data_IF_942273962334
#
_entry.id   IF_942273962334
#
_cell.length_a   1.000
_cell.length_b   1.000
_cell.length_c   1.000
_cell.angle_alpha   90.00
_cell.angle_beta   90.00
_cell.angle_gamma   90.00
#
_symmetry.space_group_name_H-M   'P 1'
#
loop_
_entity.id
_entity.type
_entity.pdbx_description
1 polymer ?
#
# COMPACT_ATOMS: atom_id res chain seq x y z
N UNK A 1 22.94 -15.39 0.72
CA UNK A 1 22.82 -16.90 1.47
C UNK A 1 23.15 -16.84 2.32
N UNK A 2 22.10 -17.02 3.30
CA UNK A 2 22.13 -18.06 4.61
C UNK A 2 21.98 -19.13 5.01
N UNK A 3 22.83 -19.54 5.44
CA UNK A 3 23.24 -21.45 5.72
C UNK A 3 21.72 -21.57 6.57
N UNK A 4 21.62 -23.01 5.87
CA UNK A 4 20.77 -24.23 6.16
C UNK A 4 20.34 -25.06 7.55
N UNK A 5 19.70 -24.33 8.86
CA UNK A 5 20.56 -24.51 9.85
C UNK A 5 19.76 -25.89 9.79
N UNK A 6 20.32 -26.72 10.14
CA UNK A 6 20.17 -28.72 10.53
C UNK A 6 19.36 -28.17 12.13
N UNK A 7 18.55 -28.89 11.81
CA UNK A 7 17.34 -29.60 12.72
C UNK A 7 18.06 -31.16 12.99
N UNK A 8 18.64 -31.27 14.00
CA UNK A 8 19.02 -32.53 14.46
C UNK A 8 17.83 -33.05 15.25
N UNK A 9 17.41 -34.35 14.15
CA UNK A 9 16.20 -34.83 14.92
C UNK A 9 16.71 -35.97 15.57
N UNK A 10 16.01 -35.91 16.67
CA UNK A 10 16.30 -37.51 17.37
C UNK A 10 15.78 -38.85 16.97
N UNK A 11 16.60 -39.79 17.19
CA UNK A 11 16.62 -41.33 16.55
C UNK A 11 15.32 -41.94 16.80
N UNK A 12 14.60 -42.57 15.55
CA UNK A 12 14.15 -43.37 15.87
C UNK A 12 14.00 -44.16 14.44
N UNK A 13 14.36 -45.65 14.65
CA UNK A 13 14.89 -46.32 13.61
C UNK A 13 14.12 -46.82 12.66
N UNK A 14 12.77 -45.95 11.74
CA UNK A 14 12.43 -46.61 10.85
C UNK A 14 12.53 -45.46 9.65
N UNK A 15 12.34 -46.52 8.38
CA UNK A 15 12.73 -46.22 7.05
C UNK A 15 11.75 -45.37 7.11
N UNK A 16 11.63 -44.06 6.33
CA UNK A 16 10.67 -43.43 5.55
C UNK A 16 10.24 -44.23 4.48
N UNK A 17 8.71 -44.59 4.36
CA UNK A 17 7.92 -44.78 3.52
C UNK A 17 7.85 -43.82 2.21
N UNK A 18 7.45 -44.60 1.07
CA UNK A 18 7.15 -43.64 -0.14
C UNK A 18 5.92 -42.69 -0.04
N UNK A 19 5.41 -42.68 0.43
CA UNK A 19 4.10 -41.26 0.77
C UNK A 19 5.00 -40.45 1.92
N UNK A 20 5.96 -41.29 2.70
CA UNK A 20 6.39 -39.81 3.72
C UNK A 20 7.35 -39.20 2.86
N UNK A 21 7.90 -39.34 2.10
CA UNK A 21 8.61 -38.85 1.12
C UNK A 21 7.93 -37.91 -0.19
N UNK A 22 7.12 -38.40 -0.57
CA UNK A 22 5.89 -37.55 -1.30
C UNK A 22 5.23 -36.58 -0.28
N UNK A 23 5.09 -36.62 0.75
CA UNK A 23 4.74 -35.55 1.87
C UNK A 23 5.45 -34.37 1.86
N UNK A 24 7.15 -34.85 2.24
CA UNK A 24 7.97 -33.54 2.40
C UNK A 24 8.20 -33.33 0.87
N UNK A 25 8.04 -34.02 -0.14
CA UNK A 25 8.65 -33.64 -1.63
C UNK A 25 7.13 -32.20 -1.88
N UNK A 26 6.07 -32.72 -1.70
CA UNK A 26 4.60 -31.80 -2.35
C UNK A 26 5.17 -30.44 -0.90
N UNK A 27 5.57 -30.66 -0.05
CA UNK A 27 6.08 -29.21 1.09
C UNK A 27 7.26 -28.69 0.35
N UNK A 28 8.11 -29.21 -0.20
CA UNK A 28 9.08 -28.43 -1.03
C UNK A 28 8.57 -27.91 -2.98
N UNK A 29 7.26 -28.32 -2.73
CA UNK A 29 6.50 -27.22 -4.07
C UNK A 29 7.24 -26.25 -4.09
N UNK A 30 8.22 -26.23 -4.79
CA UNK A 30 8.85 -24.62 -5.46
C UNK A 30 8.10 -23.55 -5.16
N UNK A 31 8.49 -22.63 -4.09
CA UNK A 31 8.29 -21.32 -3.80
C UNK A 31 8.36 -20.58 -4.94
N UNK A 32 7.38 -20.75 -6.35
CA UNK A 32 7.22 -20.39 -7.61
C UNK A 32 7.39 -18.43 -7.26
N UNK A 33 8.25 -17.70 -7.66
CA UNK A 33 8.22 -15.99 -7.21
C UNK A 33 7.04 -15.85 -7.74
N UNK A 34 5.88 -15.20 -6.93
CA UNK A 34 4.43 -14.83 -7.47
C UNK A 34 4.96 -13.09 -8.09
N UNK A 35 5.08 -13.12 -9.23
CA UNK A 35 5.42 -11.32 -10.01
C UNK A 35 4.22 -10.83 -8.96
N UNK A 36 4.71 -9.57 -8.76
CA UNK A 36 4.10 -8.25 -8.17
C UNK A 36 3.75 -7.66 -8.93
N UNK A 37 3.02 -6.54 -9.11
CA UNK A 37 2.84 -5.58 -10.09
C UNK A 37 2.21 -4.28 -9.04
N UNK A 38 3.09 -3.57 -9.58
CA UNK A 38 2.38 -1.80 -8.59
C UNK A 38 1.90 -1.27 -9.91
N UNK A 39 0.26 -0.42 -9.63
CA UNK A 39 -0.50 -0.02 -10.58
C UNK A 39 -0.06 1.46 -9.94
N UNK A 40 0.76 1.72 -9.62
CA UNK A 40 1.51 3.22 -8.58
C UNK A 40 3.03 3.97 -9.84
N UNK A 41 2.53 5.37 -9.24
CA UNK A 41 3.92 5.90 -9.72
C UNK A 41 4.36 6.68 -8.47
N UNK A 42 4.22 5.92 -7.02
CA UNK A 42 4.44 6.47 -6.02
C UNK A 42 6.16 5.87 -5.35
N UNK A 43 6.54 6.89 -5.54
CA UNK A 43 8.07 6.58 -4.68
C UNK A 43 8.21 6.02 -3.87
N UNK A 44 7.29 6.71 -2.68
CA UNK A 44 7.63 6.13 -1.63
C UNK A 44 6.78 4.63 -0.85
N UNK A 45 5.55 4.12 -1.96
CA UNK A 45 5.16 3.06 -2.06
C UNK A 45 6.10 1.66 -2.71
N UNK A 46 6.47 2.55 -3.83
CA UNK A 46 7.77 1.04 -4.31
C UNK A 46 9.30 1.16 -3.06
N UNK A 47 9.51 2.18 -2.51
CA UNK A 47 10.70 1.84 -1.53
C UNK A 47 10.11 0.56 -0.38
N UNK A 48 9.20 1.26 0.44
CA UNK A 48 8.25 0.10 1.47
C UNK A 48 8.30 -1.16 0.56
N UNK A 49 7.77 -1.72 -0.72
CA UNK A 49 7.79 -3.00 -1.24
C UNK A 49 9.48 -3.88 -1.27
N UNK A 50 9.91 -2.76 -1.27
CA UNK A 50 11.74 -3.14 -1.47
C UNK A 50 12.05 -3.42 -0.26
N UNK A 51 11.77 -2.70 0.43
CA UNK A 51 12.40 -2.50 2.16
C UNK A 51 11.65 -4.03 2.68
N UNK A 52 9.86 -4.13 2.48
CA UNK A 52 9.51 -5.67 2.68
C UNK A 52 9.87 -6.64 1.72
N UNK A 53 11.23 -7.02 1.06
CA UNK A 53 11.43 -8.01 0.21
C UNK A 53 11.16 -8.39 -1.43
N UNK A 54 10.41 -7.41 -1.32
CA UNK A 54 9.75 -7.34 -2.88
C UNK A 54 10.10 -6.23 -3.96
N UNK A 55 10.45 -6.79 -5.15
CA UNK A 55 10.67 -6.07 -6.51
C UNK A 55 9.18 -6.32 -7.24
N UNK A 56 8.91 -5.13 -6.98
CA UNK A 56 7.63 -4.94 -8.32
C UNK A 56 8.05 -4.71 -9.60
N UNK A 57 7.04 -4.61 -10.84
CA UNK A 57 6.68 -4.62 -11.50
C UNK A 57 6.07 -3.37 -11.58
N UNK A 58 6.80 -1.91 -11.78
CA UNK A 58 5.96 -0.78 -11.69
C UNK A 58 5.22 -0.09 -13.25
N UNK A 59 4.16 0.01 -13.13
CA UNK A 59 2.88 0.38 -14.16
C UNK A 59 2.12 1.66 -13.68
N UNK A 60 2.67 2.94 -14.60
CA UNK A 60 1.58 4.06 -14.65
C UNK A 60 0.24 3.76 -14.79
N UNK A 61 -0.67 4.15 -13.44
CA UNK A 61 -2.26 3.77 -14.23
C UNK A 61 -2.86 4.21 -14.89
N UNK A 62 -2.04 5.64 -15.24
CA UNK A 62 -2.59 6.68 -16.57
C UNK A 62 -4.52 6.94 -16.14
N UNK A 63 -4.40 6.42 -15.01
CA UNK A 63 -6.66 6.80 -14.27
C UNK A 63 -6.55 8.76 -14.14
N UNK A 64 -7.42 9.48 -14.40
CA UNK A 64 -7.65 10.66 -13.90
C UNK A 64 -8.80 10.35 -12.70
N UNK A 65 -7.97 10.87 -11.80
CA UNK A 65 -8.77 10.44 -9.97
C UNK A 65 -9.76 11.15 -10.17
N UNK A 66 -9.48 12.59 -10.49
CA UNK A 66 -10.84 13.64 -10.39
C UNK A 66 -12.04 13.30 -11.00
N UNK A 67 -11.98 13.25 -12.46
CA UNK A 67 -13.07 12.60 -12.82
C UNK A 67 -13.60 11.27 -12.59
N UNK A 68 -13.14 9.97 -12.04
CA UNK A 68 -13.72 9.04 -10.72
C UNK A 68 -14.24 9.87 -9.74
N UNK A 69 -13.94 10.30 -8.98
CA UNK A 69 -14.51 10.80 -7.97
C UNK A 69 -15.31 11.46 -8.17
N UNK A 70 -15.83 12.42 -8.83
CA UNK A 70 -16.49 13.18 -9.26
C UNK A 70 -17.95 12.63 -9.62
N UNK A 71 -17.51 11.35 -10.42
CA UNK A 71 -18.04 10.34 -11.30
C UNK A 71 -19.04 9.49 -9.83
N UNK A 72 -18.31 9.03 -9.24
CA UNK A 72 -18.75 8.21 -7.64
C UNK A 72 -19.61 8.98 -6.95
N UNK A 73 -19.13 10.69 -6.98
CA UNK A 73 -20.19 11.17 -6.02
C UNK A 73 -21.07 11.43 -6.60
N UNK A 74 -21.48 11.94 -7.88
CA UNK A 74 -22.52 11.88 -8.45
C UNK A 74 -23.87 10.77 -8.48
N UNK A 75 -23.03 9.90 -8.38
CA UNK A 75 -23.92 8.22 -7.74
C UNK A 75 -23.88 7.94 -6.97
N UNK A 76 -23.57 8.63 -5.58
CA UNK A 76 -24.00 7.98 -4.33
C UNK A 76 -23.16 7.06 -3.94
N UNK A 77 -22.20 6.84 -4.42
CA UNK A 77 -21.15 5.30 -4.84
C UNK A 77 -19.82 5.89 -3.59
N UNK A 78 -19.75 7.06 -3.25
CA UNK A 78 -18.86 6.79 -2.41
C UNK A 78 -19.77 7.69 -0.75
N UNK A 79 -19.12 7.86 0.22
CA UNK A 79 -19.79 8.30 1.72
C UNK A 79 -18.90 9.18 2.09
N UNK A 80 -17.26 8.41 2.14
CA UNK A 80 -16.36 8.84 3.44
C UNK A 80 -15.00 8.98 2.59
N UNK A 81 -14.11 9.33 2.96
CA UNK A 81 -12.57 9.71 2.59
C UNK A 81 -12.09 8.17 2.48
N UNK A 82 -12.87 7.15 3.43
CA UNK A 82 -12.16 5.54 3.33
C UNK A 82 -12.78 5.05 1.73
N UNK A 83 -13.89 5.34 1.66
CA UNK A 83 -14.96 4.84 0.13
C UNK A 83 -13.72 5.44 -1.07
N UNK A 84 -13.52 6.70 -0.95
CA UNK A 84 -12.96 7.38 -1.93
C UNK A 84 -11.38 6.73 -2.37
N UNK A 85 -11.06 6.61 -1.26
CA UNK A 85 -9.53 5.77 -1.80
C UNK A 85 -9.53 4.39 -1.98
N UNK A 86 -10.65 3.94 -1.73
CA UNK A 86 -10.54 1.89 -2.14
C UNK A 86 -11.20 2.60 -3.55
N UNK A 87 -12.24 2.89 -3.77
CA UNK A 87 -12.52 3.18 -5.30
C UNK A 87 -11.71 3.84 -6.04
N UNK A 88 -10.21 4.81 -5.64
CA UNK A 88 -9.53 4.95 -6.81
C UNK A 88 -8.25 4.29 -6.63
N UNK A 89 -8.25 3.30 -5.87
CA UNK A 89 -7.04 2.08 -5.57
C UNK A 89 -7.72 0.95 -6.32
N UNK A 90 -9.05 0.86 -6.56
CA UNK A 90 -9.46 -0.01 -7.69
C UNK A 90 -9.24 0.32 -8.96
N UNK A 91 -9.63 1.79 -9.71
CA UNK A 91 -10.02 2.35 -10.68
C UNK A 91 -8.22 2.00 -11.27
N UNK A 92 -7.51 2.30 -10.50
CA UNK A 92 -5.84 2.39 -10.57
C UNK A 92 -5.20 0.70 -10.80
N UNK A 93 -5.84 -0.22 -10.00
CA UNK A 93 -5.88 -1.44 -10.32
C UNK A 93 -6.09 -2.18 -11.74
N UNK A 94 -7.45 -1.95 -11.81
CA UNK A 94 -7.98 -1.97 -13.05
C UNK A 94 -7.48 -1.22 -14.25
N UNK A 95 -7.05 -0.50 -13.98
CA UNK A 95 -6.66 -0.13 -15.52
C UNK A 95 -5.27 -0.28 -16.25
N UNK A 96 -4.38 -1.15 -15.08
CA UNK A 96 -3.19 -2.02 -15.54
C UNK A 96 -3.90 -3.24 -15.89
N UNK A 97 -4.86 -3.83 -16.05
CA UNK A 97 -5.35 -5.53 -15.92
C UNK A 97 -4.59 -5.89 -17.28
N UNK A 98 -4.58 -4.99 -18.24
CA UNK A 98 -4.29 -5.32 -19.80
C UNK A 98 -3.11 -5.31 -20.80
N UNK A 99 -2.36 -4.56 -19.09
CA UNK A 99 -0.90 -4.11 -19.76
C UNK A 99 -0.20 -5.56 -19.99
N UNK A 100 0.19 -5.51 -20.93
CA UNK A 100 1.61 -7.24 -20.97
C UNK A 100 2.04 -7.21 -20.16
N UNK A 101 2.90 -6.60 -19.38
CA UNK A 101 3.47 -6.94 -18.36
C UNK A 101 3.05 -6.82 -16.68
N UNK A 102 1.46 -6.68 -17.29
CA UNK A 102 0.66 -7.07 -15.76
C UNK A 102 0.31 -8.79 -15.99
N UNK A 103 0.69 -9.67 -17.32
CA UNK A 103 -0.15 -10.87 -17.30
C UNK A 103 0.57 -11.75 -16.44
N UNK A 104 0.17 -12.65 -15.94
CA UNK A 104 0.97 -13.61 -15.10
C UNK A 104 1.12 -13.17 -13.71
N UNK A 105 0.58 -12.30 -13.35
CA UNK A 105 1.41 -11.35 -11.55
C UNK A 105 -0.43 -11.01 -10.90
N UNK A 106 0.24 -10.99 -9.64
CA UNK A 106 -0.45 -10.12 -9.29
C UNK A 106 -0.47 -8.64 -9.03
N UNK A 107 -1.69 -8.14 -9.19
CA UNK A 107 -1.64 -6.59 -9.27
C UNK A 107 -1.90 -6.11 -8.13
N UNK A 108 -1.83 -4.54 -7.58
CA UNK A 108 -2.28 -3.88 -6.50
C UNK A 108 -2.28 -2.66 -7.07
N UNK A 109 -3.24 -1.77 -7.56
CA UNK A 109 -3.54 -0.45 -7.24
C UNK A 109 -3.72 0.16 -5.50
N UNK A 110 -3.17 1.29 -5.34
CA UNK A 110 -3.39 1.79 -4.40
C UNK A 110 -3.69 3.51 -4.33
N UNK A 111 -4.72 4.07 -3.26
CA UNK A 111 -4.78 5.69 -3.25
C UNK A 111 -4.48 5.74 -1.67
N UNK A 112 -4.56 6.77 -1.33
CA UNK A 112 -4.64 7.44 0.35
C UNK A 112 -4.69 9.19 0.59
N UNK A 113 -4.99 9.23 1.56
CA UNK A 113 -5.39 10.39 2.16
C UNK A 113 -5.69 10.63 3.03
N UNK A 114 -5.51 11.88 3.45
CA UNK A 114 -5.93 12.35 4.63
C UNK A 114 -6.82 12.95 5.10
N UNK A 115 -7.66 12.11 6.22
CA UNK A 115 -9.06 13.02 6.75
C UNK A 115 -9.03 13.62 8.09
N UNK A 116 -9.45 15.13 8.06
CA UNK A 116 -9.55 15.75 8.86
C UNK A 116 -10.54 16.90 8.81
N UNK A 117 -11.58 17.02 9.91
CA UNK A 117 -12.98 17.76 10.12
C UNK A 117 -14.15 17.12 9.28
N UNK A 118 -13.80 15.92 9.42
CA UNK A 118 -14.99 15.21 8.01
C UNK A 118 -14.23 15.78 6.41
N UNK A 119 -13.57 16.13 6.51
CA UNK A 119 -12.88 16.37 5.06
C UNK A 119 -11.43 15.37 4.47
N UNK A 120 -11.65 15.24 3.48
CA UNK A 120 -10.34 14.89 2.37
C UNK A 120 -9.43 15.66 2.33
N UNK A 121 -8.65 15.32 2.50
CA UNK A 121 -7.21 16.19 1.88
C UNK A 121 -6.22 15.57 1.15
N UNK A 122 -6.61 15.56 0.05
CA UNK A 122 -5.11 15.20 -0.78
C UNK A 122 -3.96 15.96 -1.26
N UNK A 123 -3.18 16.08 -1.85
CA UNK A 123 -2.29 16.88 -2.37
C UNK A 123 -2.44 18.42 -2.50
N UNK A 124 -1.83 18.87 -1.92
CA UNK A 124 -2.07 20.85 -1.88
C UNK A 124 -1.62 21.31 -2.78
N UNK A 125 -0.27 20.80 -3.80
CA UNK A 125 -0.12 21.60 -4.80
C UNK A 125 0.57 22.86 -4.54
N UNK A 126 -0.04 23.79 -3.71
CA UNK A 126 0.48 25.43 -3.43
C UNK A 126 0.82 25.56 -2.30
N UNK A 127 1.72 26.19 -2.14
CA UNK A 127 2.43 26.69 -0.86
C UNK A 127 1.27 27.21 0.11
N UNK A 128 0.35 28.19 -0.41
CA UNK A 128 -0.69 28.47 0.39
C UNK A 128 -1.52 27.70 1.10
N UNK A 129 -1.94 26.83 -0.18
CA UNK A 129 -2.83 25.67 0.56
C UNK A 129 -2.24 24.97 1.46
N UNK A 130 -0.71 24.63 1.28
CA UNK A 130 -0.31 23.48 2.40
C UNK A 130 -0.24 24.23 3.86
N UNK A 131 0.36 25.48 3.40
CA UNK A 131 0.54 26.16 5.02
C UNK A 131 -0.76 26.59 6.00
N UNK A 132 -2.02 26.76 4.98
CA UNK A 132 -3.18 26.53 5.62
C UNK A 132 -3.77 25.36 6.12
N UNK A 133 -3.44 24.29 5.73
CA UNK A 133 -3.49 23.44 6.03
C UNK A 133 -2.88 23.08 7.33
N UNK A 134 -1.48 23.21 7.23
CA UNK A 134 -0.83 23.04 8.59
C UNK A 134 -0.60 23.69 9.90
N UNK A 135 -1.80 25.02 9.66
CA UNK A 135 -2.13 25.70 10.44
C UNK A 135 -3.25 25.10 11.01
N UNK A 136 -4.27 24.36 10.57
CA UNK A 136 -5.25 23.38 11.29
C UNK A 136 -5.17 22.14 11.75
N UNK A 137 -4.13 21.58 11.07
CA UNK A 137 -3.32 20.29 11.49
C UNK A 137 -2.85 20.05 12.76
N UNK A 138 -1.39 21.04 13.34
CA UNK A 138 -0.82 21.60 14.13
C UNK A 138 -1.42 21.27 15.73
N UNK A 139 -1.20 20.56 16.03
CA UNK A 139 -1.59 20.00 17.65
C UNK A 139 -2.78 19.28 17.76
N UNK A 140 -2.93 18.86 16.52
CA UNK A 140 -4.42 17.99 16.28
C UNK A 140 -4.01 16.34 15.64
N UNK A 141 -5.21 15.99 15.52
CA UNK A 141 -5.17 14.71 15.10
C UNK A 141 -5.93 14.31 13.60
N UNK A 142 -5.09 14.06 12.82
CA UNK A 142 -6.08 13.14 11.61
C UNK A 142 -5.77 11.59 11.16
N UNK A 143 -6.93 11.31 10.47
CA UNK A 143 -6.75 10.02 10.03
C UNK A 143 -6.39 9.74 9.06
N UNK A 144 -5.42 9.39 8.31
CA UNK A 144 -5.10 8.93 7.43
C UNK A 144 -5.64 7.20 6.78
N UNK A 145 -6.16 7.62 5.59
CA UNK A 145 -6.68 6.54 4.78
C UNK A 145 -5.86 5.92 3.81
N UNK A 146 -5.37 4.47 3.32
CA UNK A 146 -5.31 3.92 2.35
C UNK A 146 -6.02 2.45 1.79
N UNK A 147 -6.35 3.11 0.44
CA UNK A 147 -6.88 1.92 0.22
C UNK A 147 -6.12 1.00 -0.80
N UNK A 148 -6.65 -0.31 -0.71
CA UNK A 148 -5.81 -1.57 -1.34
C UNK A 148 -6.64 -2.34 -2.31
N UNK A 149 -6.21 -2.31 -3.36
CA UNK A 149 -6.81 -3.43 -4.34
C UNK A 149 -5.74 -4.31 -5.38
N UNK A 150 -6.48 -5.48 -4.56
CA UNK A 150 -5.21 -6.86 -5.40
C UNK A 150 -6.60 -7.51 -6.25
N UNK A 151 -5.82 -7.35 -7.54
CA UNK A 151 -6.21 -8.40 -8.29
C UNK A 151 -5.40 -10.08 -8.85
N UNK A 152 -6.00 -10.33 -9.02
CA UNK A 152 -5.29 -12.24 -9.32
C UNK A 152 -5.33 -12.19 -10.86
N UNK A 153 -4.42 -11.58 -11.38
CA UNK A 153 -4.09 -11.75 -13.22
C UNK A 153 -3.27 -13.23 -13.70
N UNK A 154 -3.41 -14.33 -12.76
CA UNK A 154 -2.48 -15.53 -13.25
C UNK A 154 -2.94 -16.06 -14.36
N UNK A 155 -4.82 -16.08 -14.31
CA UNK A 155 -4.70 -16.95 -15.04
C UNK A 155 -5.57 -16.36 -16.13
N UNK A 156 -5.14 -14.85 -16.73
CA UNK A 156 -5.67 -14.03 -17.99
C UNK A 156 -7.08 -15.08 -17.98
N UNK A 157 -8.18 -14.81 -17.74
CA UNK A 157 -9.58 -14.89 -17.56
C UNK A 157 -10.06 -13.13 -17.59
N UNK A 158 -11.23 -13.59 -18.14
CA UNK A 158 -11.72 -11.42 -18.73
C UNK A 158 -12.27 -11.39 -17.34
N UNK A 159 -12.77 -11.71 -16.26
CA UNK A 159 -12.89 -11.23 -14.95
C UNK A 159 -12.45 -12.01 -13.64
N UNK A 160 -10.59 -11.40 -13.56
CA UNK A 160 -9.49 -11.75 -12.79
C UNK A 160 -10.71 -11.94 -11.21
N UNK A 161 -10.53 -13.02 -10.44
CA UNK A 161 -10.69 -12.86 -9.25
C UNK A 161 -9.84 -11.12 -8.60
N UNK A 162 -10.61 -10.87 -7.57
CA UNK A 162 -10.33 -9.30 -7.34
C UNK A 162 -10.86 -9.15 -5.67
N UNK A 163 -10.14 -8.36 -5.03
CA UNK A 163 -10.29 -8.14 -3.39
C UNK A 163 -9.53 -7.00 -3.20
N UNK A 164 -10.50 -5.75 -2.05
CA UNK A 164 -9.90 -4.85 -1.74
C UNK A 164 -10.12 -4.33 0.00
N UNK A 165 -9.60 -3.25 0.18
CA UNK A 165 -9.42 -2.97 2.03
C UNK A 165 -8.94 -1.86 2.20
N UNK A 166 -9.21 -0.89 2.56
CA UNK A 166 -8.89 0.71 3.64
C UNK A 166 -8.42 0.22 4.32
N UNK A 167 -7.35 0.61 4.76
CA UNK A 167 -6.61 0.36 6.31
C UNK A 167 -6.30 2.36 6.48
N UNK A 168 -6.44 2.39 8.26
CA UNK A 168 -6.65 3.72 8.55
C UNK A 168 -5.72 3.65 9.74
N UNK A 169 -5.15 5.02 9.90
CA UNK A 169 -4.02 4.91 11.05
C UNK A 169 -4.82 6.70 11.37
N UNK A 170 -4.46 7.00 12.98
CA UNK A 170 -4.47 8.33 13.65
C UNK A 170 -3.25 8.86 13.45
N UNK A 171 -3.15 10.18 12.83
CA UNK A 171 -1.67 10.89 13.22
C UNK A 171 -1.68 11.90 13.75
N UNK A 172 -0.78 12.02 14.34
CA UNK A 172 -0.80 13.16 15.92
C UNK A 172 0.28 14.22 15.29
N UNK A 173 -0.38 15.37 15.21
CA UNK A 173 0.90 16.59 14.76
C UNK A 173 1.33 17.18 16.23
N UNK A 174 2.27 17.38 15.93
CA UNK A 174 2.95 18.65 16.86
C UNK A 174 2.55 19.79 16.86
N UNK A 175 2.30 20.50 18.21
CA UNK A 175 2.14 21.85 18.02
C UNK A 175 3.22 22.84 17.44
N UNK A 176 3.45 23.26 16.32
CA UNK A 176 4.42 23.64 15.50
C UNK A 176 4.48 25.24 15.36
N UNK A 177 5.37 26.25 15.16
CA UNK A 177 5.23 27.51 15.33
C UNK A 177 5.13 28.02 13.50
N UNK A 178 4.67 29.21 13.58
CA UNK A 178 4.01 29.47 11.78
C UNK A 178 5.67 29.28 11.25
N UNK A 179 7.06 30.12 11.81
CA UNK A 179 8.06 29.83 11.00
C UNK A 179 8.44 28.01 10.91
N UNK A 180 8.41 27.31 11.11
CA UNK A 180 8.35 25.81 11.25
C UNK A 180 7.51 25.73 9.84
N UNK A 181 6.45 25.92 9.72
CA UNK A 181 5.31 25.47 8.84
C UNK A 181 6.21 26.31 7.48
N UNK A 182 6.67 27.89 7.45
CA UNK A 182 6.80 28.06 6.31
C UNK A 182 7.89 27.88 6.05
N UNK A 183 8.70 27.44 6.94
CA UNK A 183 10.37 26.42 6.78
C UNK A 183 9.95 25.34 6.08
N UNK A 184 8.93 24.62 6.02
CA UNK A 184 8.90 23.28 5.73
C UNK A 184 8.37 23.45 4.69
N UNK A 185 6.70 24.29 4.40
CA UNK A 185 6.42 24.44 3.10
C UNK A 185 7.62 25.01 2.01
N UNK A 186 8.50 25.77 2.53
CA UNK A 186 9.34 26.23 1.61
C UNK A 186 10.33 24.95 0.64
N UNK A 187 10.59 23.95 1.51
CA UNK A 187 11.20 22.65 0.78
C UNK A 187 10.46 21.84 -0.35
N UNK A 188 9.32 22.32 -0.66
CA UNK A 188 8.54 21.60 -1.54
C UNK A 188 8.39 19.99 -1.04
N UNK A 189 8.45 19.47 -0.08
CA UNK A 189 8.21 18.28 0.44
C UNK A 189 6.48 18.02 0.52
N UNK A 190 5.74 19.13 1.08
CA UNK A 190 4.68 18.93 1.09
C UNK A 190 3.60 19.23 0.29
N UNK A 191 4.72 19.37 -0.53
CA UNK A 191 3.31 20.11 -1.95
C UNK A 191 3.19 18.69 -3.17
N UNK A 192 3.21 18.21 -2.73
CA UNK A 192 3.22 16.52 -3.44
C UNK A 192 2.58 15.39 -2.86
N UNK A 193 2.59 15.36 -1.34
CA UNK A 193 1.85 14.15 -0.62
C UNK A 193 0.51 14.10 -0.28
N UNK A 194 0.18 13.06 -0.25
CA UNK A 194 -1.22 13.52 0.76
C UNK A 194 -1.44 14.05 2.20
N UNK A 195 -2.17 15.03 2.10
CA UNK A 195 -2.04 15.63 3.97
C UNK A 195 -1.09 16.87 4.15
N UNK A 196 -0.36 16.74 3.26
CA UNK A 196 0.65 17.29 3.48
C UNK A 196 1.84 17.29 4.36
N UNK A 197 2.31 15.63 4.23
CA UNK A 197 3.13 15.47 5.33
C UNK A 197 4.12 14.39 4.80
N UNK A 198 5.00 13.85 4.83
CA UNK A 198 5.81 12.62 5.26
C UNK A 198 6.22 11.97 6.53
N UNK A 199 5.92 10.56 7.21
CA UNK A 199 6.26 10.28 8.22
C UNK A 199 8.03 9.98 8.40
N UNK A 200 8.83 9.69 6.60
CA UNK A 200 9.69 9.06 6.37
C UNK A 200 10.52 10.17 5.78
N UNK A 201 10.25 11.58 5.66
CA UNK A 201 10.78 12.50 5.55
C UNK A 201 11.11 13.63 6.63
N UNK A 202 11.02 14.87 5.84
CA UNK A 202 11.59 16.12 6.55
C UNK A 202 10.09 16.58 7.50
N UNK A 203 9.26 16.22 7.16
CA UNK A 203 7.74 16.11 7.93
C UNK A 203 7.75 15.00 9.29
N UNK A 204 8.36 14.02 8.86
CA UNK A 204 8.67 12.77 10.50
C UNK A 204 8.44 13.81 11.74
N UNK A 205 9.68 15.29 11.27
CA UNK A 205 9.88 15.63 12.67
C UNK A 205 8.67 16.09 12.98
N UNK A 206 7.57 16.90 12.59
CA UNK A 206 6.36 17.60 13.11
C UNK A 206 5.30 16.60 13.52
N UNK A 207 5.46 14.58 13.72
CA UNK A 207 4.82 14.15 14.13
C UNK A 207 4.79 14.20 15.63
N UNK A 208 3.75 13.93 16.43
CA UNK A 208 4.33 13.45 18.03
C UNK A 208 3.78 11.71 17.86
N UNK A 209 2.81 11.35 17.48
CA UNK A 209 2.15 10.28 17.32
C UNK A 209 1.86 9.47 16.29
N UNK A 210 1.52 7.67 16.39
CA UNK A 210 1.14 7.80 15.09
C UNK A 210 0.41 6.38 15.96
N UNK A 211 -0.98 6.43 15.97
CA UNK A 211 -1.74 4.72 16.22
C UNK A 211 -2.19 4.23 15.23
N UNK A 212 -1.57 2.89 15.28
CA UNK A 212 -2.38 2.20 13.97
C UNK A 212 -1.15 1.71 13.30
N UNK A 213 -1.40 1.47 11.83
CA UNK A 213 -0.70 0.69 10.91
C UNK A 213 0.71 2.06 10.17
N UNK A 214 1.77 1.95 10.70
CA UNK A 214 2.70 3.16 10.15
C UNK A 214 3.03 2.63 8.26
N UNK A 215 2.64 1.93 8.05
CA UNK A 215 2.66 1.51 6.56
C UNK A 215 1.77 2.54 6.15
N UNK A 216 0.67 2.04 6.50
CA UNK A 216 -0.94 3.06 6.39
C UNK A 216 -0.16 4.57 5.37
N UNK A 217 0.35 4.97 6.79
CA UNK A 217 0.81 6.33 6.24
C UNK A 217 1.46 6.85 5.20
N UNK A 218 2.33 5.82 4.79
CA UNK A 218 3.65 5.80 3.78
C UNK A 218 2.63 5.66 2.44
N UNK A 219 1.06 4.74 3.04
CA UNK A 219 0.47 4.84 1.49
C UNK A 219 0.53 3.67 1.22
N UNK A 220 0.62 2.60 1.99
CA UNK A 220 0.35 0.99 1.52
C UNK A 220 0.63 0.44 2.92
N UNK A 221 -0.66 -0.71 3.16
CA UNK A 221 -0.48 -1.55 4.16
C UNK A 221 0.58 -2.55 4.00
N UNK A 222 1.61 -2.93 4.77
CA UNK A 222 2.45 -4.72 3.81
C UNK A 222 1.39 -5.94 5.07
N UNK A 223 1.03 -5.45 5.95
CA UNK A 223 -0.21 -6.15 6.68
C UNK A 223 -1.59 -6.66 5.67
N UNK A 224 -1.95 -5.45 5.24
CA UNK A 224 -3.34 -5.56 4.27
C UNK A 224 -3.03 -6.27 3.01
N UNK A 225 -1.87 -5.81 2.36
CA UNK A 225 -1.26 -6.60 1.17
C UNK A 225 -1.47 -8.00 1.83
N UNK A 226 -0.98 -8.81 2.64
CA UNK A 226 -0.42 -9.90 2.93
C UNK A 226 -1.85 -10.58 3.23
N UNK A 227 -3.00 -10.07 3.76
CA UNK A 227 -4.48 -10.46 4.35
C UNK A 227 -4.69 -11.04 3.14
N UNK A 228 -5.01 -9.32 1.88
CA UNK A 228 -5.61 -9.67 0.26
C UNK A 228 -5.30 -10.49 -0.43
N UNK A 229 -3.39 -11.13 0.11
CA UNK A 229 -3.48 -12.12 -0.79
C UNK A 229 -3.37 -13.50 -0.59
N UNK A 230 -3.76 -13.58 1.27
CA UNK A 230 -4.48 -14.62 1.59
C UNK A 230 -6.26 -14.93 0.93
N UNK A 231 -6.99 -13.81 0.61
CA UNK A 231 -7.96 -13.98 0.62
C UNK A 231 -8.14 -14.68 -1.32
N UNK A 232 -7.31 -14.28 -1.97
CA UNK A 232 -6.90 -14.74 -3.14
C UNK A 232 -6.35 -16.37 -2.94
N UNK A 233 -5.74 -17.24 -2.25
CA UNK A 233 -5.27 -18.08 -2.08
C UNK A 233 -3.36 -17.72 -2.64
N UNK A 234 -2.59 -16.70 -2.62
CA UNK A 234 -1.28 -16.13 -2.38
C UNK A 234 -0.75 -16.35 -1.67
N UNK A 235 0.23 -16.86 -1.08
CA UNK A 235 0.96 -16.93 0.21
C UNK A 235 2.06 -15.82 -0.28
N UNK A 236 1.87 -14.47 0.68
CA UNK A 236 2.70 -13.86 0.87
C UNK A 236 4.08 -14.11 0.64
N UNK A 237 5.08 -14.82 0.71
CA UNK A 237 6.27 -14.98 0.99
C UNK A 237 6.35 -15.36 -0.46
N UNK A 238 5.71 -15.84 -1.28
CA UNK A 238 6.01 -15.90 -2.98
C UNK A 238 6.33 -14.64 -3.68
N UNK A 239 5.88 -12.99 -2.67
CA UNK A 239 6.49 -12.09 -2.69
C UNK A 239 8.37 -12.29 -3.11
N UNK A 240 8.95 -12.95 -2.31
CA UNK A 240 9.81 -12.31 -1.90
C UNK A 240 11.22 -12.82 -3.07
N UNK A 241 11.63 -11.61 -3.25
CA UNK A 241 12.39 -11.55 -4.75
C UNK A 241 13.60 -10.91 -4.94
N UNK A 242 13.62 -10.35 -3.55
CA UNK A 242 14.80 -9.38 -3.18
C UNK A 242 15.71 -9.85 -2.74
#
# INVERSE_FOLDING_TARGET
MPPCATFSIATSNERPTQDSVLFTSQVCQNLGVTRLVLASTSPARLSLLRAGGIEPITIAPGVDEEAVATRAESMGLIGSSKDLVLLLAKAKAEAVVYHPDAQNAIIIGCDSALEFGGKTLGKPHQPEVAKARWRELRGNVGILHSGHWLIDNRTGVAMPPATGRTSSTNVHFADISDDEIDSYVATGEPLQVAGAFTIDGLGGAFLSKIEGDTHTVIGLSLPTLRELSQVLGVQYTSYWNR
#
